data_IF_671113945234
#
_entry.id   IF_671113945234
#
_cell.length_a   1.000
_cell.length_b   1.000
_cell.length_c   1.000
_cell.angle_alpha   90.00
_cell.angle_beta   90.00
_cell.angle_gamma   90.00
#
_symmetry.space_group_name_H-M   'P 1'
#
loop_
_entity.id
_entity.type
_entity.pdbx_description
1 polymer ?
#
# COMPACT_ATOMS: atom_id res chain seq x y z
N UNK A 1 -5.35 7.18 15.44
CA UNK A 1 -6.69 8.00 16.02
C UNK A 1 -6.63 9.29 16.44
N UNK A 2 -5.63 8.98 17.24
CA UNK A 2 -5.32 10.63 17.93
C UNK A 2 -5.50 11.77 17.05
N UNK A 3 -3.95 11.10 16.48
CA UNK A 3 -2.99 12.16 15.40
C UNK A 3 -4.29 12.47 14.22
N UNK A 4 -4.91 11.43 13.45
CA UNK A 4 -5.89 11.57 12.51
C UNK A 4 -7.01 12.63 13.12
N UNK A 5 -7.68 12.45 14.20
CA UNK A 5 -8.35 13.93 14.57
C UNK A 5 -8.09 15.00 14.93
N UNK A 6 -6.36 15.11 15.12
CA UNK A 6 -5.97 16.37 15.38
C UNK A 6 -5.06 16.98 13.67
N UNK A 7 -4.90 16.23 13.32
CA UNK A 7 -4.84 16.52 11.91
C UNK A 7 -6.05 17.03 10.93
N UNK A 8 -7.51 16.14 10.90
CA UNK A 8 -8.35 16.90 10.66
C UNK A 8 -8.98 18.20 11.42
N UNK A 9 -8.90 18.71 12.34
CA UNK A 9 -9.14 20.04 12.79
C UNK A 9 -8.30 21.08 12.73
N UNK A 10 -6.52 20.68 12.33
CA UNK A 10 -5.67 21.65 11.85
C UNK A 10 -5.81 21.65 10.67
N UNK A 11 -6.72 21.13 9.50
CA UNK A 11 -6.57 20.99 8.29
C UNK A 11 -8.24 22.03 8.36
N UNK A 12 -9.09 21.63 8.37
CA UNK A 12 -10.55 21.97 9.04
C UNK A 12 -10.63 22.64 10.54
N UNK A 13 -10.25 23.61 10.42
CA UNK A 13 -10.58 24.38 11.75
C UNK A 13 -12.15 24.32 12.22
N UNK A 14 -12.94 24.54 11.16
CA UNK A 14 -14.42 24.62 11.63
C UNK A 14 -15.06 23.45 12.09
N UNK A 15 -14.11 22.22 12.44
CA UNK A 15 -14.59 21.15 12.98
C UNK A 15 -13.56 20.49 14.46
N UNK A 16 -13.24 22.11 15.27
CA UNK A 16 -12.46 22.06 16.07
C UNK A 16 -13.29 20.79 17.02
N UNK A 17 -14.63 21.62 17.13
CA UNK A 17 -15.35 21.45 18.23
C UNK A 17 -16.64 20.23 17.78
N UNK A 18 -16.55 19.70 16.74
CA UNK A 18 -16.97 18.50 16.22
C UNK A 18 -16.41 17.19 16.80
N UNK A 19 -17.90 16.49 17.64
CA UNK A 19 -16.85 15.09 18.02
C UNK A 19 -16.81 14.39 17.55
N UNK A 20 -15.58 13.06 17.48
CA UNK A 20 -15.18 12.06 16.84
C UNK A 20 -16.20 10.92 17.33
N UNK A 21 -17.15 10.43 16.41
CA UNK A 21 -18.14 9.31 16.81
C UNK A 21 -17.70 8.44 17.38
N UNK A 22 -16.99 7.81 16.18
CA UNK A 22 -16.48 6.33 15.89
C UNK A 22 -15.00 6.85 14.86
N UNK A 23 -14.39 5.44 15.33
CA UNK A 23 -12.86 5.39 14.75
C UNK A 23 -12.40 3.85 14.59
N UNK A 24 -12.50 3.31 13.45
CA UNK A 24 -11.75 2.39 12.83
C UNK A 24 -10.44 2.49 12.28
N UNK A 25 -10.03 0.92 11.86
CA UNK A 25 -8.51 0.49 11.01
C UNK A 25 -8.28 -0.69 11.46
N UNK A 26 -7.72 -1.08 10.26
CA UNK A 26 -7.54 -2.37 9.62
C UNK A 26 -6.07 -2.68 9.11
N UNK A 27 -5.36 -3.68 8.97
CA UNK A 27 -4.56 -4.44 8.25
C UNK A 27 -4.87 -4.03 7.02
N UNK A 28 -4.05 -3.30 5.76
CA UNK A 28 -3.99 -3.60 4.19
C UNK A 28 -2.88 -4.45 4.19
N UNK A 29 -3.35 -4.94 3.02
CA UNK A 29 -2.04 -5.69 2.00
C UNK A 29 -1.47 -5.17 1.84
N UNK A 30 -0.46 -5.06 1.36
CA UNK A 30 1.16 -4.15 0.57
C UNK A 30 1.38 -4.38 -0.91
N UNK A 31 1.61 -4.47 -1.84
CA UNK A 31 2.40 -5.14 -2.92
C UNK A 31 3.51 -4.44 -2.47
N UNK A 32 5.04 -4.93 -3.43
CA UNK A 32 6.15 -4.58 -3.42
C UNK A 32 6.13 -3.47 -4.52
N UNK A 33 5.25 -3.62 -5.57
CA UNK A 33 5.11 -2.37 -6.35
C UNK A 33 3.61 -1.42 -6.58
N UNK A 34 2.76 -1.29 -5.35
CA UNK A 34 2.16 -0.72 -5.19
C UNK A 34 0.68 -0.33 -6.36
N UNK A 35 0.49 -1.95 -7.21
CA UNK A 35 0.14 -2.43 -8.04
C UNK A 35 -0.58 -3.15 -7.73
N UNK A 36 -1.78 -3.81 -7.93
CA UNK A 36 -2.99 -4.71 -7.68
C UNK A 36 -2.43 -6.09 -8.71
N UNK A 37 -2.33 -6.98 -8.39
CA UNK A 37 -2.06 -8.39 -9.05
C UNK A 37 -3.38 -9.29 -9.33
N UNK A 38 -3.82 -9.51 -10.35
CA UNK A 38 -4.49 -10.48 -10.78
C UNK A 38 -3.91 -11.96 -11.28
N UNK A 39 -4.65 -13.25 -11.33
CA UNK A 39 -4.10 -14.25 -12.00
C UNK A 39 -4.62 -15.69 -11.57
N UNK A 40 -4.27 -16.42 -12.02
CA UNK A 40 -4.21 -18.20 -11.88
C UNK A 40 -3.49 -18.71 -10.66
N UNK A 41 -3.38 -18.70 -9.67
CA UNK A 41 -2.55 -19.89 -8.76
C UNK A 41 -2.78 -21.00 -9.07
N UNK A 42 -4.07 -21.62 -9.58
CA UNK A 42 -4.38 -23.28 -9.51
C UNK A 42 -5.19 -23.87 -10.81
N UNK A 43 -5.25 -24.45 -10.90
CA UNK A 43 -6.98 -24.75 -11.42
C UNK A 43 -7.91 -24.31 -10.93
N UNK A 44 -8.96 -23.54 -11.30
CA UNK A 44 -9.72 -22.97 -10.44
C UNK A 44 -10.18 -22.22 -9.42
N UNK A 45 -8.62 -21.86 -9.44
CA UNK A 45 -7.95 -20.55 -8.42
C UNK A 45 -7.24 -19.73 -8.83
N UNK A 46 -8.06 -18.99 -8.91
CA UNK A 46 -8.07 -17.47 -9.18
C UNK A 46 -8.16 -16.18 -7.66
N UNK A 47 -6.92 -15.42 -8.36
CA UNK A 47 -6.36 -14.63 -7.19
C UNK A 47 -6.64 -12.85 -8.18
N UNK A 48 -6.99 -12.21 -6.74
CA UNK A 48 -6.89 -10.51 -7.30
C UNK A 48 -6.33 -10.14 -5.39
N UNK A 49 -4.52 -9.70 -5.77
CA UNK A 49 -4.58 -9.47 -4.26
C UNK A 49 -3.51 -7.65 -4.83
N UNK A 50 -2.62 -7.45 -3.62
CA UNK A 50 -1.73 -6.42 -3.71
C UNK A 50 -2.29 -4.89 -3.91
N UNK A 51 -3.78 -4.93 -3.25
CA UNK A 51 -4.22 -3.53 -3.46
C UNK A 51 -4.29 -2.29 -2.73
N UNK A 52 -2.96 -2.51 -2.00
CA UNK A 52 -2.12 -1.51 -1.13
C UNK A 52 -3.12 -0.15 -0.49
N UNK A 53 -3.86 -0.39 0.04
CA UNK A 53 -4.69 0.15 1.03
C UNK A 53 -6.02 1.16 -0.27
N UNK A 54 -5.86 0.73 -1.92
CA UNK A 54 -6.72 1.52 -3.40
C UNK A 54 -7.67 0.72 -3.80
N UNK A 55 -8.00 -0.46 -2.82
CA UNK A 55 -8.96 -1.41 -3.36
C UNK A 55 -10.16 -1.11 -4.01
N UNK A 56 -11.08 -0.13 -3.81
CA UNK A 56 -12.13 0.21 -4.02
C UNK A 56 -12.46 0.98 -5.17
N UNK A 57 -11.59 1.51 -5.82
CA UNK A 57 -11.10 2.07 -7.47
C UNK A 57 -11.37 1.35 -8.36
N UNK A 58 -9.82 0.16 -8.07
CA UNK A 58 -9.84 -1.27 -9.14
C UNK A 58 -10.49 -2.16 -8.94
N UNK A 59 -11.30 -2.51 -7.54
CA UNK A 59 -12.38 -4.17 -7.69
C UNK A 59 -13.03 -4.12 -8.93
N UNK A 60 -13.66 -3.03 -9.27
CA UNK A 60 -14.33 -3.21 -10.84
C UNK A 60 -13.20 -3.86 -11.80
N UNK A 61 -12.38 -3.65 -12.33
CA UNK A 61 -11.44 -4.31 -13.18
C UNK A 61 -11.06 -5.77 -12.57
N UNK A 62 -10.50 -5.59 -11.98
CA UNK A 62 -10.14 -6.84 -10.65
C UNK A 62 -11.45 -8.42 -10.85
N UNK A 63 -12.90 -7.44 -10.60
CA UNK A 63 -14.31 -8.20 -11.14
C UNK A 63 -14.10 -8.50 -12.68
N UNK A 64 -13.72 -8.29 -13.93
CA UNK A 64 -14.47 -8.20 -15.11
C UNK A 64 -13.00 -9.06 -15.09
N UNK A 65 -11.82 -8.82 -15.09
CA UNK A 65 -10.45 -9.81 -15.25
C UNK A 65 -10.79 -11.48 -13.75
N UNK A 66 -11.57 -11.23 -13.33
CA UNK A 66 -11.42 -12.30 -12.25
C UNK A 66 -13.01 -13.30 -13.26
N UNK A 67 -14.10 -13.01 -13.70
CA UNK A 67 -15.13 -13.33 -14.77
C UNK A 67 -14.13 -13.79 -16.09
N UNK A 68 -13.18 -13.57 -16.74
CA UNK A 68 -12.95 -13.50 -17.92
C UNK A 68 -12.31 -14.50 -17.55
N UNK A 69 -10.95 -14.48 -16.47
CA UNK A 69 -10.29 -15.86 -16.25
C UNK A 69 -11.06 -17.39 -15.78
N UNK A 70 -12.30 -17.22 -15.26
CA UNK A 70 -13.30 -17.95 -14.62
C UNK A 70 -13.61 -18.84 -15.74
N UNK A 71 -14.30 -18.07 -17.15
CA UNK A 71 -14.94 -18.28 -18.00
C UNK A 71 -13.62 -18.51 -19.52
N UNK A 72 -12.82 -18.24 -19.05
CA UNK A 72 -11.71 -18.25 -20.25
C UNK A 72 -11.63 -17.89 -21.20
N UNK A 73 -12.55 -16.10 -21.24
CA UNK A 73 -12.91 -15.34 -22.34
C UNK A 73 -11.36 -14.69 -22.45
N UNK A 74 -11.10 -14.19 -23.76
CA UNK A 74 -9.69 -13.35 -24.28
C UNK A 74 -10.13 -12.63 -24.56
N UNK A 75 -10.08 -11.25 -23.20
CA UNK A 75 -10.58 -9.90 -23.50
C UNK A 75 -9.31 -9.66 -23.41
N UNK A 76 -9.33 -7.90 -23.39
CA UNK A 76 -8.13 -7.16 -22.94
C UNK A 76 -7.73 -6.70 -21.48
N UNK A 77 -9.18 -7.05 -21.11
CA UNK A 77 -8.46 -6.89 -19.19
C UNK A 77 -8.06 -8.12 -18.91
N UNK A 78 -7.55 -9.02 -19.77
CA UNK A 78 -6.81 -10.66 -19.50
C UNK A 78 -5.72 -9.98 -19.54
N UNK A 79 -5.57 -9.41 -20.76
CA UNK A 79 -3.64 -9.23 -21.16
C UNK A 79 -3.14 -7.72 -20.65
N UNK A 80 -3.47 -7.55 -19.66
CA UNK A 80 -2.92 -5.86 -18.92
C UNK A 80 -1.85 -6.76 -18.23
N UNK A 81 -0.70 -5.97 -18.07
CA UNK A 81 0.72 -6.72 -17.55
C UNK A 81 0.37 -6.96 -16.09
N UNK A 82 -0.83 -6.44 -15.92
CA UNK A 82 -0.64 -6.97 -14.31
C UNK A 82 -1.49 -8.01 -13.67
N UNK A 83 -1.87 -8.52 -15.11
CA UNK A 83 -2.44 -10.33 -15.11
C UNK A 83 -1.95 -11.35 -15.48
N UNK A 84 -1.69 -12.42 -14.67
CA UNK A 84 -0.51 -13.43 -14.70
C UNK A 84 1.14 -12.95 -14.78
N UNK A 85 0.80 -11.73 -13.88
CA UNK A 85 2.68 -10.84 -13.83
C UNK A 85 3.06 -12.07 -12.80
N UNK A 86 4.48 -12.29 -12.93
CA UNK A 86 5.01 -12.38 -11.84
C UNK A 86 5.51 -11.63 -10.63
N UNK A 87 4.46 -12.13 -9.71
CA UNK A 87 4.64 -10.80 -8.67
C UNK A 87 6.64 -11.01 -8.30
N UNK A 88 6.99 -9.04 -7.92
CA UNK A 88 8.04 -9.58 -7.04
C UNK A 88 7.85 -9.67 -5.91
N UNK A 89 8.80 -10.82 -5.10
CA UNK A 89 9.06 -11.34 -3.60
C UNK A 89 10.08 -10.33 -3.02
N UNK A 90 9.09 -9.85 -1.74
CA UNK A 90 9.68 -9.38 -0.61
C UNK A 90 10.71 -10.52 -0.05
N UNK A 91 12.10 -10.04 0.37
CA UNK A 91 12.86 -10.67 0.96
C UNK A 91 12.87 -11.72 2.17
N UNK A 92 13.39 -13.00 2.37
CA UNK A 92 12.91 -14.23 3.15
C UNK A 92 12.71 -13.41 4.38
N UNK A 93 12.49 -14.58 5.43
CA UNK A 93 12.43 -13.92 6.81
C UNK A 93 14.06 -14.61 7.38
N UNK A 94 14.64 -14.17 8.51
CA UNK A 94 14.00 -13.20 9.41
C UNK A 94 14.09 -11.35 8.71
N UNK A 95 14.82 -11.11 7.30
CA UNK A 95 15.47 -9.76 6.58
C UNK A 95 14.05 -9.15 6.69
N UNK A 96 13.21 -10.05 6.18
CA UNK A 96 11.77 -8.81 5.91
C UNK A 96 11.03 -8.69 6.99
N UNK A 97 10.95 -8.96 7.75
CA UNK A 97 10.55 -8.14 9.46
C UNK A 97 11.36 -7.33 9.44
N UNK A 98 12.70 -8.05 9.94
CA UNK A 98 13.89 -6.98 10.01
C UNK A 98 13.79 -5.11 9.63
N UNK A 99 13.84 -5.52 8.19
CA UNK A 99 13.57 -4.56 7.50
C UNK A 99 13.06 -3.79 6.95
N UNK A 100 11.08 -4.17 6.98
CA UNK A 100 10.18 -3.47 7.32
C UNK A 100 10.08 -3.12 8.71
N UNK A 101 10.75 -3.25 10.13
CA UNK A 101 10.68 -2.68 11.41
C UNK A 101 11.62 -1.66 10.86
N UNK A 102 12.86 -1.44 10.32
CA UNK A 102 13.77 -0.20 10.01
C UNK A 102 13.20 0.69 9.80
N UNK A 103 12.50 0.11 7.90
CA UNK A 103 12.22 1.20 7.10
C UNK A 103 11.34 2.07 7.72
N UNK A 104 10.41 1.30 8.17
CA UNK A 104 8.88 2.01 9.13
C UNK A 104 8.97 2.39 10.19
N UNK A 105 10.33 2.35 11.28
CA UNK A 105 10.58 3.36 12.00
C UNK A 105 11.69 4.68 11.26
N UNK A 106 12.28 4.22 9.84
CA UNK A 106 13.26 5.17 9.23
C UNK A 106 11.56 6.74 8.76
N UNK A 107 10.56 6.15 8.53
CA UNK A 107 9.82 7.22 7.37
C UNK A 107 8.74 7.66 8.60
N UNK A 108 7.95 6.96 9.65
CA UNK A 108 7.77 7.64 10.66
C UNK A 108 8.45 8.96 11.46
N UNK A 109 10.04 8.50 11.55
CA UNK A 109 10.36 9.42 12.05
C UNK A 109 10.99 10.92 10.95
N UNK A 110 10.94 10.57 9.84
CA UNK A 110 10.79 11.84 8.82
C UNK A 110 9.55 12.22 8.76
N UNK A 111 8.62 11.59 8.51
CA UNK A 111 7.31 12.12 8.67
C UNK A 111 7.15 13.10 10.44
N UNK A 112 7.12 12.78 10.87
CA UNK A 112 7.05 13.75 11.58
C UNK A 112 8.01 14.75 12.18
N UNK A 113 9.22 14.70 11.66
CA UNK A 113 9.82 15.68 11.45
C UNK A 113 9.45 16.45 10.63
N UNK A 114 9.27 16.48 8.97
CA UNK A 114 8.57 17.14 8.74
C UNK A 114 7.32 18.13 8.84
N UNK A 115 6.06 17.13 9.79
CA UNK A 115 5.23 17.86 10.28
C UNK A 115 5.38 18.81 11.51
N UNK A 116 6.53 18.63 12.05
CA UNK A 116 7.13 19.55 13.14
C UNK A 116 8.01 21.31 12.55
N UNK A 117 7.88 20.73 11.04
CA UNK A 117 8.49 22.30 10.92
C UNK A 117 9.77 21.87 10.36
N UNK A 118 11.08 20.39 11.24
CA UNK A 118 12.02 20.52 11.50
C UNK A 118 12.81 19.57 10.34
N UNK A 119 13.84 19.48 9.72
CA UNK A 119 14.87 18.68 8.70
C UNK A 119 14.87 17.85 9.19
N UNK A 120 14.61 16.49 8.30
CA UNK A 120 14.58 14.62 8.57
C UNK A 120 15.96 14.60 8.86
N UNK A 121 16.02 13.73 10.11
CA UNK A 121 17.84 13.18 9.52
C UNK A 121 18.02 12.46 8.54
N UNK A 122 19.22 13.03 7.93
CA UNK A 122 19.89 12.80 6.60
C UNK A 122 19.92 11.41 6.69
N UNK A 123 20.30 10.39 8.17
CA UNK A 123 20.51 9.03 7.84
C UNK A 123 18.89 8.19 7.50
N UNK A 124 17.81 8.80 8.28
CA UNK A 124 16.89 8.27 8.73
C UNK A 124 15.99 8.67 7.23
N UNK A 125 16.10 9.75 6.38
CA UNK A 125 15.53 10.00 5.50
C UNK A 125 16.21 9.18 4.30
N UNK A 126 17.53 8.82 3.97
CA UNK A 126 18.23 8.04 3.34
C UNK A 126 17.67 6.28 3.67
N UNK A 127 17.28 6.01 4.93
CA UNK A 127 16.64 4.70 4.81
C UNK A 127 15.60 4.77 4.68
N UNK A 128 14.43 5.90 4.31
CA UNK A 128 13.02 6.06 3.70
C UNK A 128 13.39 5.75 2.43
N UNK A 129 14.34 6.01 1.88
CA UNK A 129 14.13 5.85 0.36
C UNK A 129 14.78 4.65 -0.41
N UNK A 130 15.27 3.99 0.41
CA UNK A 130 15.98 2.58 0.55
C UNK A 130 14.78 1.38 -0.23
N UNK A 131 13.48 1.57 -0.14
CA UNK A 131 12.91 0.78 -0.44
C UNK A 131 12.90 0.65 -1.90
N UNK A 132 12.49 2.24 -2.67
CA UNK A 132 12.53 2.50 -4.25
C UNK A 132 13.34 2.44 -4.82
N UNK A 133 14.83 2.62 -4.07
CA UNK A 133 15.95 2.28 -5.04
C UNK A 133 16.39 0.71 -5.26
N UNK A 134 16.22 -0.10 -4.19
CA UNK A 134 15.83 -1.34 -4.49
C UNK A 134 14.40 -1.83 -5.40
N UNK A 135 13.74 -1.05 -5.85
CA UNK A 135 12.64 -1.62 -6.91
C UNK A 135 11.60 -1.75 -5.97
N UNK A 136 11.46 -1.73 -4.86
CA UNK A 136 9.69 -1.55 -3.75
C UNK A 136 9.30 -0.02 -4.07
N UNK A 137 8.33 -0.21 -4.52
CA UNK A 137 7.89 1.61 -4.89
C UNK A 137 6.96 1.87 -3.42
N UNK A 138 7.65 1.16 -2.24
CA UNK A 138 7.14 1.57 -1.07
C UNK A 138 7.50 3.27 -0.52
N UNK A 139 6.83 3.92 0.52
CA UNK A 139 7.58 4.70 0.67
C UNK A 139 7.92 6.22 -0.37
N UNK A 140 8.10 7.42 0.37
CA UNK A 140 8.15 8.65 -0.16
C UNK A 140 9.36 8.77 -1.33
#
# INVERSE_FOLDING_TARGET
MVEAAEGLRHTFPSFAEVPIVDAWGGPIDVSPTHLPAFGNLQPHVHYALGYTGNGVAPSHLAGRVLADLVTGADSDEVRLPIVNARPKEFPPQPWRALGAAVIRKAIIAKDTAEEQGREPNPLAAAIARLPRRLGYLLGP
#
